data_IF_339599519106
#
_entry.id   IF_339599519106
#
_cell.length_a   1.000
_cell.length_b   1.000
_cell.length_c   1.000
_cell.angle_alpha   90.00
_cell.angle_beta   90.00
_cell.angle_gamma   90.00
#
_symmetry.space_group_name_H-M   'P 1'
#
loop_
_entity.id
_entity.type
_entity.pdbx_description
1 polymer ?
#
# COMPACT_ATOMS: atom_id res chain seq x y z
N UNK A 1 5.54 36.49 18.50
CA UNK A 1 5.29 35.42 17.13
C UNK A 1 4.29 34.47 17.77
N UNK A 2 3.09 34.74 17.33
CA UNK A 2 2.06 33.14 17.96
C UNK A 2 2.28 32.19 17.46
N UNK A 3 2.20 31.12 17.93
CA UNK A 3 2.07 30.09 17.66
C UNK A 3 0.76 29.89 16.76
N UNK A 4 0.85 29.26 16.25
CA UNK A 4 -0.86 28.91 14.35
C UNK A 4 -0.99 26.92 14.98
N UNK A 5 -1.88 26.72 15.26
CA UNK A 5 -2.07 25.23 15.25
C UNK A 5 -2.81 24.71 13.80
N UNK A 6 -2.15 24.17 13.27
CA UNK A 6 -3.66 23.46 11.97
C UNK A 6 -3.50 22.17 12.81
N UNK A 7 -5.10 21.46 12.70
CA UNK A 7 -5.74 20.22 13.05
C UNK A 7 -6.11 19.96 12.21
N UNK A 8 -5.92 18.68 11.48
CA UNK A 8 -6.15 18.32 10.76
C UNK A 8 -7.80 17.23 10.97
N UNK A 9 -8.96 17.00 10.16
CA UNK A 9 -9.91 16.36 10.61
C UNK A 9 -9.28 14.98 9.84
N UNK A 10 -10.37 14.24 10.63
CA UNK A 10 -10.06 12.73 10.42
C UNK A 10 -10.56 12.31 8.78
N UNK A 11 -11.69 13.12 7.94
CA UNK A 11 -11.77 12.63 6.61
C UNK A 11 -10.86 13.28 6.00
N UNK A 12 -9.88 13.93 6.09
CA UNK A 12 -8.73 14.50 5.63
C UNK A 12 -7.51 13.94 5.78
N UNK A 13 -7.38 13.25 6.90
CA UNK A 13 -6.28 12.25 7.30
C UNK A 13 -6.79 10.92 5.78
N UNK A 14 -8.09 10.69 6.54
CA UNK A 14 -8.19 9.18 5.35
C UNK A 14 -8.46 9.33 4.57
N UNK A 15 -8.80 10.50 3.46
CA UNK A 15 -8.28 10.59 2.23
C UNK A 15 -6.92 10.46 1.71
N UNK A 16 -6.34 11.81 2.63
CA UNK A 16 -4.60 11.39 2.43
C UNK A 16 -3.98 10.11 2.59
N UNK A 17 -4.32 9.10 3.76
CA UNK A 17 -3.67 7.87 3.39
C UNK A 17 -4.40 7.07 2.69
N UNK A 18 -5.84 7.19 2.30
CA UNK A 18 -6.26 6.44 0.70
C UNK A 18 -5.07 6.63 -0.43
N UNK A 19 -4.96 7.99 -0.90
CA UNK A 19 -4.06 8.45 -1.46
C UNK A 19 -2.65 7.67 -1.71
N UNK A 20 -1.66 7.91 -0.53
CA UNK A 20 -0.80 7.59 -0.23
C UNK A 20 -0.51 5.81 -0.28
N UNK A 21 -1.49 5.31 -0.08
CA UNK A 21 -1.73 3.81 -0.31
C UNK A 21 -1.67 3.21 -1.98
N UNK A 22 -2.75 4.23 -2.23
CA UNK A 22 -2.97 3.99 -3.87
C UNK A 22 -1.67 4.04 -4.73
N UNK A 23 -1.03 5.20 -4.40
CA UNK A 23 0.12 5.56 -4.83
C UNK A 23 1.13 4.44 -4.91
N UNK A 24 1.57 4.13 -3.37
CA UNK A 24 2.33 3.28 -3.51
C UNK A 24 1.89 1.81 -4.19
N UNK A 25 0.81 1.28 -4.07
CA UNK A 25 0.52 0.13 -4.89
C UNK A 25 0.46 0.30 -6.43
N UNK A 26 0.38 1.74 -7.54
CA UNK A 26 0.60 1.72 -8.69
C UNK A 26 2.06 1.27 -8.74
N UNK A 27 3.30 2.57 -7.53
CA UNK A 27 4.48 2.06 -8.10
C UNK A 27 5.52 0.25 -7.57
N UNK A 28 4.76 0.02 -6.81
CA UNK A 28 4.93 -1.31 -6.31
C UNK A 28 4.21 -2.65 -6.36
N UNK A 29 3.29 -2.29 -7.61
CA UNK A 29 2.66 -3.79 -8.28
C UNK A 29 3.17 -4.51 -8.92
N UNK A 30 4.77 -4.38 -9.13
CA UNK A 30 5.27 -5.36 -9.75
C UNK A 30 6.27 -6.49 -8.69
N UNK A 31 6.59 -5.82 -7.15
CA UNK A 31 7.27 -6.03 -6.76
C UNK A 31 6.20 -6.93 -5.30
N UNK A 32 7.36 -8.38 -4.43
CA UNK A 32 6.42 -8.33 -3.51
C UNK A 32 6.37 -7.94 -2.12
N UNK A 33 5.44 -7.41 -1.86
CA UNK A 33 4.91 -6.17 -1.01
C UNK A 33 6.02 -6.61 0.54
N UNK A 34 6.28 -7.78 0.92
CA UNK A 34 7.66 -8.12 1.92
C UNK A 34 8.64 -8.27 1.88
N UNK A 35 8.92 -9.20 0.55
CA UNK A 35 11.02 -9.08 0.44
C UNK A 35 10.66 -8.17 -1.03
N UNK A 36 10.40 -7.54 -1.28
CA UNK A 36 10.78 -6.80 -2.84
C UNK A 36 11.12 -7.11 -3.49
N UNK A 37 11.21 -8.44 -3.97
CA UNK A 37 11.23 -9.58 -5.01
C UNK A 37 10.25 -9.45 -6.35
N UNK A 38 11.21 -8.85 -7.26
CA UNK A 38 10.23 -8.55 -8.42
C UNK A 38 9.23 -10.19 -8.82
N UNK A 39 8.12 -9.92 -8.84
CA UNK A 39 7.03 -10.60 -9.73
C UNK A 39 6.12 -9.98 -9.97
N UNK A 40 5.40 -10.96 -11.37
CA UNK A 40 4.52 -10.55 -12.39
C UNK A 40 3.14 -10.11 -11.43
N UNK A 41 2.08 -9.15 -11.55
CA UNK A 41 1.57 -8.67 -10.85
C UNK A 41 0.46 -9.85 -11.27
N UNK A 42 -0.48 -10.28 -10.18
CA UNK A 42 -1.30 -11.42 -10.89
C UNK A 42 -3.04 -10.44 -11.87
N UNK A 43 -3.28 -11.04 -12.92
CA UNK A 43 -4.37 -10.33 -13.44
C UNK A 43 -5.58 -10.36 -13.16
N UNK A 44 -6.09 -9.02 -12.53
CA UNK A 44 -7.17 -8.59 -11.91
C UNK A 44 -7.21 -8.24 -11.02
N UNK A 45 -5.28 -7.89 -10.31
CA UNK A 45 -5.81 -7.40 -8.91
C UNK A 45 -6.31 -5.82 -9.10
N UNK A 46 -6.80 -5.54 -7.75
CA UNK A 46 -7.27 -4.25 -7.47
C UNK A 46 -6.03 -3.34 -7.08
N UNK A 47 -6.77 -2.21 -7.97
CA UNK A 47 -5.70 -1.17 -7.78
C UNK A 47 -5.18 -0.47 -6.37
N UNK A 48 -5.75 -0.89 -5.26
CA UNK A 48 -5.56 -0.96 -4.14
C UNK A 48 -5.09 -1.89 -2.87
N UNK A 49 -4.70 -3.21 -4.25
CA UNK A 49 -3.70 -4.34 -3.18
C UNK A 49 -2.42 -4.35 -3.65
N UNK A 50 -1.36 -5.16 -3.04
CA UNK A 50 -0.31 -5.48 -3.56
C UNK A 50 0.33 -6.58 -3.65
N UNK A 51 0.38 -7.47 -4.31
CA UNK A 51 1.33 -8.56 -4.98
C UNK A 51 2.29 -9.28 -3.88
N UNK A 52 1.75 -10.79 -3.29
CA UNK A 52 2.66 -10.93 -2.25
C UNK A 52 2.97 -13.04 -3.21
N UNK A 53 4.63 -12.64 -3.02
CA UNK A 53 5.32 -14.39 -3.71
C UNK A 53 4.81 -15.05 -2.77
N UNK A 54 4.60 -16.03 -2.98
CA UNK A 54 4.32 -17.31 -2.66
C UNK A 54 4.81 -17.97 -1.37
N UNK A 55 6.43 -18.08 -1.22
CA UNK A 55 7.34 -18.04 -0.11
C UNK A 55 6.98 -16.95 0.91
N UNK A 56 6.05 -16.21 0.83
CA UNK A 56 5.78 -14.91 1.93
C UNK A 56 4.68 -14.82 1.90
N UNK A 57 3.67 -15.47 1.05
CA UNK A 57 2.57 -16.20 1.64
C UNK A 57 2.17 -17.25 2.33
N UNK A 58 3.19 -18.15 2.42
CA UNK A 58 3.42 -19.21 2.62
C UNK A 58 3.96 -19.26 4.35
N UNK A 59 5.06 -18.55 4.42
CA UNK A 59 5.61 -18.26 5.49
C UNK A 59 4.37 -17.27 6.42
N UNK A 60 3.33 -16.75 6.08
CA UNK A 60 2.61 -15.38 6.39
C UNK A 60 1.38 -16.36 6.53
N UNK A 61 0.80 -17.57 6.59
CA UNK A 61 -0.08 -18.08 6.56
C UNK A 61 -1.35 -17.42 5.56
N UNK A 62 -1.11 -17.03 4.71
CA UNK A 62 -1.91 -16.08 3.62
C UNK A 62 -2.73 -17.37 2.70
N UNK A 63 -1.86 -18.52 2.39
CA UNK A 63 -2.30 -20.02 1.66
C UNK A 63 -1.63 -20.95 2.37
#
# INVERSE_FOLDING_TARGET
MGNVRINFDQKWLDKTAKQAVDEYAKQHSHECAYCHKPIEPPAGMPADALPVCADCAKARGLV
#
